data_IF_283850783176
#
_entry.id   IF_283850783176
#
_cell.length_a   1.000
_cell.length_b   1.000
_cell.length_c   1.000
_cell.angle_alpha   90.00
_cell.angle_beta   90.00
_cell.angle_gamma   90.00
#
_symmetry.space_group_name_H-M   'P 1'
#
loop_
_entity.id
_entity.type
_entity.pdbx_description
1 polymer ?
#
# COMPACT_ATOMS: atom_id res chain seq x y z
N UNK A 1 -1.93 -6.81 10.77
CA UNK A 1 -2.54 -5.21 11.04
C UNK A 1 -1.32 -3.94 11.14
N UNK A 2 -0.27 -4.31 11.57
CA UNK A 2 0.62 -3.57 12.26
C UNK A 2 1.08 -2.66 10.83
N UNK A 3 1.66 -3.11 10.04
CA UNK A 3 1.60 -2.16 8.81
C UNK A 3 0.38 -1.32 8.18
N UNK A 4 -0.47 -1.76 8.45
CA UNK A 4 -1.20 -0.76 8.40
C UNK A 4 -1.51 0.26 9.61
N UNK A 5 -1.58 0.12 11.36
CA UNK A 5 -1.30 1.13 11.85
C UNK A 5 -0.24 1.80 11.65
N UNK A 6 1.36 1.32 11.51
CA UNK A 6 2.58 2.03 10.98
C UNK A 6 2.00 3.00 10.12
N UNK A 7 1.21 3.10 8.56
CA UNK A 7 1.00 3.46 7.27
C UNK A 7 -0.51 4.50 7.98
N UNK A 8 -1.18 4.18 8.64
CA UNK A 8 -1.91 5.46 9.52
C UNK A 8 -1.03 6.57 10.15
N UNK A 9 -0.17 5.68 11.14
CA UNK A 9 0.69 6.66 11.99
C UNK A 9 1.47 7.67 11.07
N UNK A 10 2.01 6.83 9.95
CA UNK A 10 2.96 7.95 9.04
C UNK A 10 1.99 8.87 7.82
N UNK A 11 1.07 8.90 7.79
CA UNK A 11 0.26 10.19 6.99
C UNK A 11 0.11 11.00 8.24
N UNK A 12 -0.46 10.30 9.50
CA UNK A 12 -0.22 11.64 10.70
C UNK A 12 0.21 12.68 10.48
N UNK A 13 1.42 12.13 11.02
CA UNK A 13 3.10 12.43 11.21
C UNK A 13 3.20 13.45 9.73
N UNK A 14 3.27 13.30 8.99
CA UNK A 14 3.06 14.52 7.35
C UNK A 14 1.98 15.22 7.20
N UNK A 15 1.29 14.91 8.19
CA UNK A 15 0.14 16.01 8.03
C UNK A 15 0.53 16.81 8.81
N UNK A 16 0.76 16.61 10.11
CA UNK A 16 1.53 17.66 11.27
C UNK A 16 2.84 18.35 10.72
N UNK A 17 3.85 17.85 9.93
CA UNK A 17 4.85 17.88 9.12
C UNK A 17 4.18 19.39 8.30
N UNK A 18 3.56 18.72 7.47
CA UNK A 18 2.43 19.77 6.30
C UNK A 18 2.40 21.46 7.33
N UNK A 19 1.85 21.09 8.56
CA UNK A 19 1.48 22.20 9.11
C UNK A 19 2.73 23.04 9.41
N UNK A 20 3.71 22.41 10.17
CA UNK A 20 4.68 23.24 10.22
C UNK A 20 5.56 23.35 8.90
N UNK A 21 5.61 23.05 7.98
CA UNK A 21 6.22 23.75 6.95
C UNK A 21 5.71 24.57 5.98
N UNK A 22 4.62 24.32 6.30
CA UNK A 22 3.64 25.56 5.39
C UNK A 22 3.11 25.20 3.55
N UNK A 23 3.66 23.58 3.86
CA UNK A 23 3.43 23.03 2.36
C UNK A 23 2.62 21.79 2.48
N UNK A 24 2.09 21.39 1.37
CA UNK A 24 1.61 19.84 1.80
C UNK A 24 2.86 18.69 1.19
N UNK A 25 2.78 18.15 2.36
CA UNK A 25 3.31 16.38 2.49
C UNK A 25 3.17 15.71 2.66
N UNK A 26 2.61 14.41 1.50
CA UNK A 26 1.79 13.59 1.05
C UNK A 26 2.34 12.31 1.01
N UNK A 27 2.90 11.29 1.34
CA UNK A 27 3.23 9.65 1.16
C UNK A 27 1.84 9.17 -0.05
N UNK A 28 2.04 8.41 -0.34
CA UNK A 28 1.60 6.64 -1.19
C UNK A 28 2.05 5.49 -0.48
N UNK A 29 1.46 4.68 -0.06
CA UNK A 29 0.92 3.71 0.70
C UNK A 29 0.83 2.44 -0.10
N UNK A 30 1.53 1.39 -0.36
CA UNK A 30 1.02 -0.28 -0.63
C UNK A 30 1.58 -1.37 -0.13
N UNK A 31 0.93 -2.10 0.32
CA UNK A 31 1.05 -3.16 1.04
C UNK A 31 -0.01 -4.39 0.75
N UNK A 32 1.30 -5.11 0.45
CA UNK A 32 1.04 -6.46 0.18
C UNK A 32 1.69 -7.64 0.84
N UNK A 33 1.11 -8.84 1.04
CA UNK A 33 1.17 -10.59 1.62
C UNK A 33 1.34 -10.74 0.21
N UNK A 34 3.01 -11.41 0.18
CA UNK A 34 3.63 -12.22 -0.52
C UNK A 34 4.99 -13.20 -0.44
N UNK A 35 5.18 -14.09 -0.90
CA UNK A 35 6.24 -14.72 -0.46
C UNK A 35 7.60 -14.27 -1.37
N UNK A 36 8.42 -13.57 -0.08
CA UNK A 36 9.91 -13.37 -0.85
C UNK A 36 11.29 -14.10 -0.04
N UNK A 37 11.98 -13.90 -1.36
CA UNK A 37 13.26 -14.50 -0.97
C UNK A 37 14.03 -13.92 -0.19
N UNK A 38 15.07 -14.06 1.04
CA UNK A 38 15.84 -13.51 1.97
C UNK A 38 17.34 -13.55 1.57
N UNK A 39 18.21 -12.52 1.21
CA UNK A 39 19.36 -12.70 0.60
C UNK A 39 20.26 -11.91 1.94
N UNK A 40 21.19 -12.74 2.20
CA UNK A 40 21.93 -11.96 3.49
C UNK A 40 23.31 -11.52 2.33
N UNK A 41 23.77 -10.20 2.13
CA UNK A 41 24.99 -10.26 1.39
C UNK A 41 26.62 -10.37 2.42
N UNK A 42 27.67 -10.27 1.75
CA UNK A 42 28.55 -10.67 2.46
C UNK A 42 29.15 -9.61 3.52
N UNK A 43 29.84 -9.75 4.15
CA UNK A 43 30.43 -8.49 4.97
C UNK A 43 31.11 -7.47 3.85
N UNK A 44 31.82 -8.03 2.67
CA UNK A 44 32.86 -7.33 2.05
C UNK A 44 31.74 -6.79 1.03
N UNK A 45 30.51 -7.36 0.52
CA UNK A 45 29.75 -5.99 -0.34
C UNK A 45 28.99 -5.34 0.41
N UNK A 46 28.73 -5.44 2.06
CA UNK A 46 27.78 -4.38 2.97
C UNK A 46 29.15 -3.32 2.96
N UNK A 47 30.62 -3.43 3.27
CA UNK A 47 31.79 -2.58 3.05
C UNK A 47 31.60 -1.69 1.55
N UNK A 48 31.36 -2.21 1.15
CA UNK A 48 30.69 -1.54 -0.52
C UNK A 48 29.78 -0.68 -0.80
N UNK A 49 29.15 -0.86 0.63
CA UNK A 49 27.58 -0.06 0.39
C UNK A 49 26.56 -0.76 0.09
N UNK A 50 26.51 -2.20 0.09
CA UNK A 50 25.16 -2.88 0.08
C UNK A 50 24.65 -3.17 1.64
N UNK A 51 23.21 -3.31 1.35
CA UNK A 51 22.39 -3.76 2.47
C UNK A 51 22.50 -4.95 3.24
N UNK A 52 22.92 -5.31 4.05
CA UNK A 52 22.99 -6.55 5.09
C UNK A 52 22.03 -7.43 4.50
N UNK A 53 20.48 -7.17 4.02
CA UNK A 53 19.56 -7.55 3.70
C UNK A 53 19.31 -7.41 2.76
N UNK A 54 18.74 -8.62 1.50
CA UNK A 54 18.36 -8.25 0.31
C UNK A 54 17.00 -8.88 0.42
N UNK A 55 15.72 -8.13 -0.37
CA UNK A 55 14.70 -9.20 -0.34
C UNK A 55 14.16 -9.32 -1.71
N UNK A 56 14.25 -10.19 -2.37
CA UNK A 56 13.70 -11.17 -3.64
C UNK A 56 12.66 -11.39 -3.70
N UNK A 57 12.40 -11.31 -5.18
CA UNK A 57 11.27 -12.20 -5.48
C UNK A 57 9.66 -11.13 -6.13
N UNK A 58 8.28 -11.74 -6.37
CA UNK A 58 7.60 -11.20 -7.52
C UNK A 58 6.47 -10.28 -6.22
N UNK A 59 6.83 -10.14 -5.20
CA UNK A 59 6.27 -9.03 -4.03
C UNK A 59 6.38 -7.93 -4.16
N UNK A 60 7.76 -7.63 -4.50
CA UNK A 60 8.60 -6.78 -4.28
C UNK A 60 8.06 -5.71 -5.44
N UNK A 61 8.41 -6.21 -6.89
CA UNK A 61 7.56 -5.37 -7.79
C UNK A 61 6.16 -5.16 -7.82
N UNK A 62 5.20 -5.80 -7.48
CA UNK A 62 4.19 -6.18 -6.97
C UNK A 62 3.98 -4.90 -6.12
N UNK A 63 3.80 -4.68 -4.73
CA UNK A 63 3.99 -4.00 -4.12
C UNK A 63 4.03 -2.51 -4.33
N UNK A 64 5.57 -2.20 -5.01
CA UNK A 64 5.76 -1.20 -5.65
C UNK A 64 4.92 -0.73 -6.83
N UNK A 65 4.15 -1.00 -7.82
CA UNK A 65 3.17 -0.97 -8.90
C UNK A 65 1.81 -0.96 -7.39
N UNK A 66 1.18 -1.56 -6.70
CA UNK A 66 0.25 -0.78 -5.97
C UNK A 66 0.68 0.45 -4.98
N UNK A 67 1.26 0.71 -4.83
CA UNK A 67 1.91 2.06 -4.13
C UNK A 67 2.16 2.87 -5.20
N UNK A 68 2.40 2.64 -6.28
CA UNK A 68 2.28 4.06 -7.51
C UNK A 68 1.22 4.07 -8.22
N UNK A 69 0.26 3.53 -8.10
CA UNK A 69 -1.39 3.29 -8.34
C UNK A 69 -2.01 4.24 -7.40
N UNK A 70 -1.70 4.55 -5.78
CA UNK A 70 -1.82 5.19 -5.11
C UNK A 70 -1.98 6.47 -5.28
N UNK A 71 -3.02 7.68 -4.66
CA UNK A 71 -2.70 9.05 -4.10
C UNK A 71 -1.88 9.29 -3.38
N UNK A 72 -2.38 10.76 -3.24
CA UNK A 72 -1.52 11.09 -1.99
C UNK A 72 -2.24 10.82 -0.83
N UNK A 73 -1.85 10.73 0.71
CA UNK A 73 -2.66 10.22 1.79
C UNK A 73 -3.15 8.75 1.50
N UNK A 74 -3.07 7.97 0.36
CA UNK A 74 -3.66 6.86 0.41
C UNK A 74 -3.01 5.53 0.71
N UNK A 75 -3.63 4.42 1.56
CA UNK A 75 -3.07 3.41 2.13
C UNK A 75 -3.86 2.27 1.02
N UNK A 76 -3.15 2.02 -0.06
CA UNK A 76 -3.29 0.50 -0.82
C UNK A 76 -2.92 -0.85 -0.47
N UNK A 77 -4.23 -1.60 -0.50
CA UNK A 77 -3.99 -3.20 -0.33
C UNK A 77 -4.36 -3.77 -0.93
N UNK A 78 -3.25 -5.32 -1.06
CA UNK A 78 -3.67 -6.16 -2.07
C UNK A 78 -4.79 -6.90 -1.09
N UNK A 79 -5.44 -7.69 -2.12
CA UNK A 79 -6.45 -8.97 -1.37
C UNK A 79 -6.51 -9.75 -0.50
N UNK A 80 -5.16 -10.32 -0.26
CA UNK A 80 -4.86 -10.54 0.64
C UNK A 80 -4.25 -10.63 2.10
N UNK A 81 -3.97 -8.82 1.84
CA UNK A 81 -3.62 -8.12 3.25
C UNK A 81 -5.32 -7.89 3.68
N UNK A 82 -5.63 -7.27 2.68
CA UNK A 82 -7.29 -6.85 3.24
C UNK A 82 -8.06 -8.02 4.09
N UNK A 83 -7.84 -9.15 3.74
CA UNK A 83 -8.74 -10.00 4.50
C UNK A 83 -7.91 -10.39 5.75
N UNK A 84 -6.68 -10.83 6.20
CA UNK A 84 -5.72 -10.35 7.03
C UNK A 84 -6.10 -9.71 8.21
N UNK A 85 -5.52 -8.24 7.43
CA UNK A 85 -5.72 -7.20 8.28
C UNK A 85 -7.19 -6.69 9.19
N UNK A 86 -8.13 -7.17 8.02
CA UNK A 86 -9.61 -6.73 8.21
C UNK A 86 -9.97 -7.03 8.93
N UNK A 87 -9.85 -8.71 9.33
CA UNK A 87 -10.15 -9.77 10.59
C UNK A 87 -9.39 -9.48 11.99
N UNK A 88 -8.39 -8.95 11.52
CA UNK A 88 -7.47 -8.66 12.79
C UNK A 88 -7.57 -7.56 13.56
N UNK A 89 -8.04 -6.46 12.94
CA UNK A 89 -9.04 -5.17 12.68
C UNK A 89 -10.10 -5.37 13.79
N UNK A 90 -10.99 -6.52 14.09
CA UNK A 90 -12.40 -6.59 14.65
C UNK A 90 -12.66 -6.55 15.88
N UNK A 91 -12.68 -5.64 16.52
CA UNK A 91 -13.01 -5.38 18.05
C UNK A 91 -11.75 -4.27 18.43
N UNK A 92 -10.34 -3.87 17.84
CA UNK A 92 -9.86 -3.25 18.16
C UNK A 92 -9.83 -1.64 17.75
N UNK A 93 -9.90 -1.07 18.84
CA UNK A 93 -9.83 0.69 18.52
C UNK A 93 -8.60 1.33 18.01
N UNK A 94 -8.51 1.76 16.98
CA UNK A 94 -7.73 2.66 16.41
C UNK A 94 -7.37 3.99 17.05
N UNK A 95 -6.42 4.48 17.21
CA UNK A 95 -5.85 5.81 18.09
C UNK A 95 -5.79 6.84 17.08
N UNK A 96 -5.97 5.89 15.47
CA UNK A 96 -6.08 7.25 14.46
C UNK A 96 -7.83 6.88 14.47
N UNK A 97 -8.25 7.03 14.82
CA UNK A 97 -10.00 7.07 14.57
C UNK A 97 -10.69 5.58 14.07
N UNK A 98 -12.06 5.99 13.45
CA UNK A 98 -12.47 4.48 12.55
C UNK A 98 -12.14 4.42 11.79
N UNK A 99 -11.25 2.90 11.56
CA UNK A 99 -11.15 2.36 10.45
C UNK A 99 -12.20 2.49 9.53
N UNK A 100 -11.87 2.70 7.77
CA UNK A 100 -12.87 2.28 7.09
C UNK A 100 -12.30 1.46 5.83
N UNK A 101 -12.74 0.55 5.58
CA UNK A 101 -11.68 -0.46 4.51
C UNK A 101 -13.11 -0.18 3.22
N UNK A 102 -12.29 -0.42 2.35
CA UNK A 102 -12.94 0.24 0.84
C UNK A 102 -12.43 -1.13 0.12
N UNK A 103 -13.10 -1.35 -0.92
CA UNK A 103 -12.91 -2.07 -2.38
C UNK A 103 -13.16 -1.30 -3.20
N UNK A 104 -11.98 -1.22 -4.39
CA UNK A 104 -12.06 -0.44 -5.01
C UNK A 104 -12.19 -1.16 -6.36
N UNK A 105 -12.12 -2.03 -6.78
CA UNK A 105 -12.33 -3.00 -7.89
C UNK A 105 -11.35 -3.34 -8.40
N UNK A 106 -10.90 -4.01 -9.96
CA UNK A 106 -10.10 -4.46 -10.34
C UNK A 106 -9.33 -3.54 -10.79
N UNK A 107 -7.83 -3.65 -10.94
CA UNK A 107 -7.04 -3.09 -11.88
C UNK A 107 -5.63 -4.22 -12.32
N UNK A 108 -5.19 -3.81 -14.38
CA UNK A 108 -4.55 -4.19 -14.85
C UNK A 108 -3.29 -3.27 -14.51
N UNK A 109 -2.16 -4.17 -13.25
CA UNK A 109 -0.59 -3.86 -13.11
C UNK A 109 0.18 -4.10 -14.22
N UNK A 110 0.89 -3.32 -14.33
CA UNK A 110 2.05 -3.85 -15.38
C UNK A 110 3.01 -4.73 -15.02
N UNK A 111 3.42 -5.89 -16.03
CA UNK A 111 3.75 -7.02 -15.23
C UNK A 111 3.16 -8.20 -14.60
N UNK A 112 1.98 -7.73 -14.38
CA UNK A 112 0.93 -8.70 -14.09
C UNK A 112 -0.04 -9.01 -14.62
N UNK A 113 -0.31 -10.56 -15.22
CA UNK A 113 -0.89 -11.20 -16.26
C UNK A 113 -2.48 -11.02 -15.94
N UNK A 114 -3.01 -11.17 -14.49
CA UNK A 114 -4.22 -11.33 -13.91
C UNK A 114 -4.83 -9.99 -13.17
N UNK A 115 -5.75 -9.38 -13.37
CA UNK A 115 -6.71 -8.36 -13.03
C UNK A 115 -6.71 -8.77 -11.54
N UNK A 116 -5.78 -7.64 -10.68
CA UNK A 116 -5.93 -7.33 -9.05
C UNK A 116 -6.62 -6.49 -8.73
N UNK A 117 -7.37 -7.08 -7.76
CA UNK A 117 -8.18 -6.42 -6.75
C UNK A 117 -7.43 -5.21 -5.57
N UNK A 118 -8.08 -4.37 -5.42
CA UNK A 118 -7.51 -3.05 -4.86
C UNK A 118 -8.36 -2.93 -4.11
N UNK A 119 -7.89 -2.64 -2.92
CA UNK A 119 -8.44 -2.71 -1.68
C UNK A 119 -7.78 -1.10 -0.97
N UNK A 120 -8.65 -0.37 -0.03
CA UNK A 120 -7.82 0.53 0.69
C UNK A 120 -8.55 0.51 1.67
N UNK A 121 -7.29 0.81 3.13
CA UNK A 121 -7.45 1.47 4.44
C UNK A 121 -7.34 2.33 4.72
N UNK A 122 -8.62 3.63 5.91
CA UNK A 122 -8.08 5.18 6.05
C UNK A 122 -8.87 4.99 7.03
N UNK A 123 -8.87 6.24 7.38
CA UNK A 123 -9.75 7.44 8.51
C UNK A 123 -10.52 8.12 7.28
N UNK A 124 -12.05 8.21 7.83
CA UNK A 124 -12.60 9.17 7.44
C UNK A 124 -12.29 10.41 7.23
N UNK A 125 -12.30 11.32 6.91
CA UNK A 125 -12.10 12.61 6.58
C UNK A 125 -10.43 12.97 6.67
N UNK A 126 -9.48 11.85 6.76
CA UNK A 126 -7.96 12.21 6.58
C UNK A 126 -7.69 11.26 5.30
N UNK A 127 -8.07 10.17 4.72
CA UNK A 127 -7.53 9.57 3.71
C UNK A 127 -8.20 10.22 3.03
N UNK A 128 -8.05 9.69 1.35
CA UNK A 128 -8.99 9.89 0.33
C UNK A 128 -10.23 9.04 0.07
N UNK A 129 -10.28 7.79 0.51
CA UNK A 129 -10.94 6.69 0.08
C UNK A 129 -11.80 7.09 -0.95
N UNK A 130 -10.81 6.96 -1.81
CA UNK A 130 -12.01 7.12 -3.25
C UNK A 130 -10.78 6.09 -3.87
N UNK A 131 -11.62 5.62 -5.26
CA UNK A 131 -10.86 4.57 -6.06
C UNK A 131 -9.76 5.95 -6.99
N UNK A 132 -8.54 4.65 -7.18
CA UNK A 132 -7.13 5.72 -7.78
C UNK A 132 -7.90 5.92 -9.34
N UNK A 133 -7.42 6.86 -9.79
CA UNK A 133 -7.75 6.98 -11.05
C UNK A 133 -7.38 6.33 -12.50
N UNK A 134 -5.67 5.67 -11.99
CA UNK A 134 -5.28 5.05 -12.36
C UNK A 134 -4.01 5.76 -13.23
N UNK A 135 -3.14 5.26 -13.80
CA UNK A 135 -1.92 5.75 -14.66
C UNK A 135 -1.70 4.77 -15.45
N UNK A 136 -0.03 5.48 -16.08
CA UNK A 136 0.93 4.23 -17.49
C UNK A 136 0.67 2.82 -17.48
N UNK A 137 1.16 2.63 -15.80
CA UNK A 137 1.28 1.91 -15.26
C UNK A 137 0.26 0.58 -14.73
N UNK A 138 -0.61 1.26 -13.87
CA UNK A 138 -1.87 0.57 -13.72
C UNK A 138 -3.22 1.16 -14.61
N UNK A 139 -4.28 0.32 -14.47
CA UNK A 139 -5.31 0.82 -15.34
C UNK A 139 -6.68 -0.11 -14.51
N UNK A 140 -7.59 0.70 -14.87
CA UNK A 140 -8.74 0.09 -13.96
C UNK A 140 -9.26 -1.18 -14.77
N UNK A 141 -9.50 -2.61 -14.75
CA UNK A 141 -10.20 -3.44 -15.48
C UNK A 141 -10.78 -3.12 -16.18
N UNK A 142 -11.55 -3.33 -17.60
CA UNK A 142 -12.60 -3.07 -17.48
C UNK A 142 -14.04 -4.11 -17.09
N UNK A 143 -14.82 -3.80 -16.80
CA UNK A 143 -16.32 -4.34 -16.28
C UNK A 143 -16.12 -5.50 -17.17
N UNK A 144 -16.46 -7.13 -16.13
CA UNK A 144 -16.87 -8.82 -16.73
C UNK A 144 -18.01 -8.16 -17.07
N UNK A 145 -17.54 -7.97 -18.42
CA UNK A 145 -19.19 -8.04 -19.28
C UNK A 145 -20.35 -9.14 -18.73
N UNK A 146 -21.28 -8.69 -17.91
CA UNK A 146 -22.35 -9.56 -18.18
C UNK A 146 -22.79 -10.49 -19.34
N UNK A 147 -22.25 -11.98 -19.62
CA UNK A 147 -22.45 -12.74 -20.67
C UNK A 147 -24.30 -13.12 -20.84
#
# INVERSE_FOLDING_TARGET
>A
IEAVHFSLAYHQALDELSKEVGFQVATRVGIHLGEVVVRKNTDEDIARGANGVEVEGFAKPFTARLMALAVGKQTLLSHSVFDVARRAAVGLKSEHGELRWVAHGSYLLAGVEDPVDVFEVGVEGVGPLTAPPGNGKAKRAPAKGTL
#
